data_IF_934323294614
#
_entry.id   IF_934323294614
#
_cell.length_a   1.000
_cell.length_b   1.000
_cell.length_c   1.000
_cell.angle_alpha   90.00
_cell.angle_beta   90.00
_cell.angle_gamma   90.00
#
_symmetry.space_group_name_H-M   'P 1'
#
loop_
_entity.id
_entity.type
_entity.pdbx_description
1 polymer ?
#
# COMPACT_ATOMS: atom_id res chain seq x y z
N UNK A 1 75.43 -8.64 -41.27
CA UNK A 1 74.52 -7.95 -42.01
C UNK A 1 73.54 -8.80 -42.23
N UNK A 2 72.68 -7.73 -42.01
CA UNK A 2 70.98 -8.37 -42.79
C UNK A 2 70.38 -9.43 -41.89
N UNK A 3 69.38 -8.64 -41.21
CA UNK A 3 67.80 -8.94 -40.98
C UNK A 3 67.33 -10.67 -40.49
N UNK A 4 66.63 -10.81 -39.10
CA UNK A 4 65.58 -10.38 -38.51
C UNK A 4 64.37 -11.08 -39.03
N UNK A 5 63.56 -11.56 -38.21
CA UNK A 5 62.20 -12.45 -37.96
C UNK A 5 62.59 -14.29 -38.05
N UNK A 6 61.28 -14.60 -37.38
CA UNK A 6 60.46 -13.78 -35.81
C UNK A 6 59.70 -15.42 -34.85
N UNK A 7 59.63 -15.33 -33.62
CA UNK A 7 59.06 -16.19 -33.07
C UNK A 7 59.47 -15.40 -31.60
N UNK A 8 58.21 -14.47 -31.40
CA UNK A 8 57.92 -13.80 -29.78
C UNK A 8 56.71 -13.53 -29.81
N UNK A 9 55.86 -14.60 -29.37
CA UNK A 9 54.28 -14.62 -28.84
C UNK A 9 53.91 -15.44 -27.96
N UNK A 10 54.65 -15.37 -27.28
CA UNK A 10 54.21 -17.00 -25.93
C UNK A 10 54.28 -16.27 -24.81
N UNK A 11 54.38 -14.90 -24.03
CA UNK A 11 54.48 -14.61 -22.78
C UNK A 11 54.02 -13.27 -22.38
N UNK A 12 52.23 -13.36 -22.32
CA UNK A 12 52.39 -12.44 -21.38
C UNK A 12 50.14 -12.34 -21.06
N UNK A 13 50.18 -13.92 -20.52
CA UNK A 13 48.72 -14.07 -20.00
C UNK A 13 48.51 -14.89 -18.63
N UNK A 14 49.22 -14.57 -17.41
CA UNK A 14 49.34 -15.48 -16.26
C UNK A 14 49.33 -13.88 -14.97
N UNK A 15 48.52 -12.88 -15.28
CA UNK A 15 48.63 -12.23 -14.13
C UNK A 15 47.48 -11.29 -13.83
N UNK A 16 46.29 -11.27 -14.50
CA UNK A 16 45.17 -11.28 -13.62
C UNK A 16 43.83 -11.78 -13.35
N UNK A 17 43.68 -12.86 -12.54
CA UNK A 17 42.95 -13.53 -12.22
C UNK A 17 43.09 -13.79 -10.73
N UNK A 18 42.51 -12.65 -9.74
CA UNK A 18 42.65 -12.69 -8.40
C UNK A 18 41.66 -11.92 -8.23
N UNK A 19 40.52 -11.00 -8.87
CA UNK A 19 39.62 -10.67 -8.39
C UNK A 19 38.06 -11.24 -8.57
N UNK A 20 37.83 -12.36 -8.06
CA UNK A 20 36.34 -13.12 -8.08
C UNK A 20 36.40 -13.57 -6.67
N UNK A 21 35.77 -13.04 -5.68
CA UNK A 21 35.34 -13.80 -4.57
C UNK A 21 35.15 -12.77 -3.05
N UNK A 22 34.18 -11.51 -3.11
CA UNK A 22 34.27 -10.77 -2.02
C UNK A 22 32.53 -10.34 -2.58
N UNK A 23 31.83 -11.39 -2.64
CA UNK A 23 30.32 -11.88 -2.46
C UNK A 23 29.84 -12.04 -0.66
N UNK A 24 30.93 -11.22 0.10
CA UNK A 24 30.92 -11.62 1.25
C UNK A 24 29.81 -10.89 1.98
N UNK A 25 28.93 -11.65 2.00
CA UNK A 25 27.84 -10.97 3.03
C UNK A 25 28.16 -11.14 3.96
N UNK A 26 28.50 -9.61 4.62
CA UNK A 26 29.09 -9.13 5.53
C UNK A 26 27.66 -9.56 6.59
N UNK A 27 27.50 -10.95 7.28
CA UNK A 27 26.60 -10.29 8.67
C UNK A 27 26.49 -9.03 9.69
N UNK A 28 25.80 -8.36 9.24
CA UNK A 28 25.80 -7.60 10.09
C UNK A 28 26.34 -7.30 11.50
N UNK A 29 27.97 -7.26 11.92
CA UNK A 29 28.48 -6.86 12.81
C UNK A 29 27.73 -5.91 14.01
N UNK A 30 27.04 -6.49 14.82
CA UNK A 30 26.03 -5.56 15.45
C UNK A 30 25.00 -4.76 15.31
N UNK A 31 23.88 -5.57 14.90
CA UNK A 31 22.33 -5.35 14.86
C UNK A 31 21.84 -4.47 15.89
N UNK A 32 22.35 -2.78 15.58
CA UNK A 32 21.65 -1.91 16.71
C UNK A 32 20.09 -2.30 17.23
N UNK A 33 19.81 -2.58 18.33
CA UNK A 33 18.72 -2.85 19.16
C UNK A 33 17.96 -1.39 18.77
N UNK A 34 18.69 -0.10 18.26
CA UNK A 34 17.52 1.04 17.60
C UNK A 34 17.66 1.11 16.55
N UNK A 35 18.15 0.31 15.36
CA UNK A 35 17.64 0.42 13.94
C UNK A 35 16.90 -1.06 13.73
N UNK A 36 15.71 -1.07 13.07
CA UNK A 36 15.45 -2.19 12.04
C UNK A 36 15.79 -1.97 10.43
N UNK A 37 15.81 -2.76 10.02
CA UNK A 37 15.94 -3.49 8.46
C UNK A 37 15.12 -4.07 7.40
N UNK A 38 14.11 -3.37 6.93
CA UNK A 38 13.28 -4.30 6.12
C UNK A 38 13.50 -4.09 4.82
N UNK A 39 13.03 -4.98 4.03
CA UNK A 39 12.85 -5.33 2.59
C UNK A 39 11.62 -4.76 2.04
N UNK A 40 11.51 -4.36 0.78
CA UNK A 40 10.55 -3.98 -0.09
C UNK A 40 10.97 -4.61 -1.26
N UNK A 41 9.56 -4.58 -2.38
CA UNK A 41 9.92 -5.31 -3.66
C UNK A 41 10.39 -4.63 -4.63
N UNK A 42 9.93 -3.19 -3.95
CA UNK A 42 10.79 -1.46 -4.66
C UNK A 42 10.83 -0.49 -4.07
N UNK A 43 11.09 0.66 -4.48
CA UNK A 43 11.45 1.73 -3.97
C UNK A 43 10.28 2.42 -3.39
N UNK A 44 10.40 3.39 -2.46
CA UNK A 44 9.25 4.09 -2.04
C UNK A 44 8.98 4.85 -2.75
N UNK A 45 9.22 5.69 -3.51
CA UNK A 45 8.52 6.69 -5.01
C UNK A 45 8.24 7.77 -4.41
N UNK A 46 7.19 8.71 -5.07
CA UNK A 46 6.80 9.60 -4.70
C UNK A 46 6.25 9.58 -3.67
N UNK A 47 6.63 9.78 -2.13
CA UNK A 47 5.97 10.39 -1.17
C UNK A 47 4.96 11.73 -0.86
N UNK A 48 4.93 12.26 -1.84
CA UNK A 48 3.40 13.44 -1.81
C UNK A 48 2.67 12.92 -1.26
N UNK A 49 1.86 13.31 -0.13
CA UNK A 49 1.10 13.24 0.92
C UNK A 49 -0.56 13.18 -0.45
N UNK A 50 -0.53 13.71 -0.81
CA UNK A 50 -2.20 13.93 -1.62
C UNK A 50 -1.58 13.61 -3.46
N UNK A 51 -0.67 12.44 -3.53
CA UNK A 51 -0.39 11.91 -4.90
C UNK A 51 -0.23 10.33 -4.51
N UNK A 52 -0.66 9.52 -5.60
CA UNK A 52 -0.51 7.57 -5.18
C UNK A 52 0.20 6.91 -5.52
N UNK A 53 1.15 7.90 -6.45
CA UNK A 53 2.34 6.98 -6.32
C UNK A 53 3.54 6.10 -5.23
N UNK A 54 3.38 6.85 -4.27
CA UNK A 54 4.51 6.56 -3.07
C UNK A 54 3.74 5.26 -2.45
N UNK A 55 4.96 4.90 -1.52
CA UNK A 55 4.41 3.38 -0.75
C UNK A 55 3.66 3.91 0.50
N UNK A 56 2.36 3.47 0.68
CA UNK A 56 1.52 3.72 1.91
C UNK A 56 2.12 3.87 3.10
N UNK A 57 2.76 2.58 3.69
CA UNK A 57 3.46 2.69 4.87
C UNK A 57 4.84 4.06 4.91
N UNK A 58 5.03 4.20 3.85
CA UNK A 58 6.19 5.38 4.20
C UNK A 58 5.69 6.54 4.20
N UNK A 59 4.11 6.98 3.49
CA UNK A 59 3.29 8.62 3.54
C UNK A 59 2.74 7.73 5.09
N UNK A 60 2.40 7.03 5.67
CA UNK A 60 1.72 6.79 7.17
C UNK A 60 2.78 7.02 8.00
N UNK A 61 3.96 6.68 8.12
CA UNK A 61 4.95 7.40 9.16
C UNK A 61 5.33 8.73 8.92
N UNK A 62 5.40 8.94 7.85
CA UNK A 62 5.67 10.74 7.51
C UNK A 62 4.75 11.56 7.82
N UNK A 63 3.15 11.62 7.72
CA UNK A 63 2.44 12.24 7.29
C UNK A 63 1.33 11.67 8.66
N UNK A 64 0.47 12.11 9.07
CA UNK A 64 -0.98 12.48 10.46
C UNK A 64 -2.06 12.90 9.67
N UNK A 65 -3.02 12.54 9.67
CA UNK A 65 -4.72 13.35 9.48
C UNK A 65 -4.96 13.96 11.03
N UNK A 66 -6.25 14.43 10.66
CA UNK A 66 -6.91 15.02 11.83
C UNK A 66 -7.21 14.11 12.83
N UNK A 67 -8.02 12.63 12.11
CA UNK A 67 -8.11 11.47 13.19
C UNK A 67 -7.88 10.26 12.31
N UNK A 68 -7.64 9.16 13.30
CA UNK A 68 -7.08 7.87 13.32
C UNK A 68 -8.28 7.10 12.97
N UNK A 69 -7.98 5.86 12.31
CA UNK A 69 -8.87 4.96 12.53
C UNK A 69 -8.11 3.68 13.29
N UNK A 70 -8.61 3.29 14.50
CA UNK A 70 -7.87 1.73 15.29
C UNK A 70 -7.66 0.75 14.41
N UNK A 71 -7.32 0.08 15.33
CA UNK A 71 -7.85 -1.45 14.42
C UNK A 71 -8.71 -1.61 14.57
N UNK A 72 -9.79 -1.68 15.81
CA UNK A 72 -10.98 -2.06 15.88
C UNK A 72 -11.99 -1.45 14.70
N UNK A 73 -11.44 -0.58 14.15
CA UNK A 73 -12.28 0.46 13.08
C UNK A 73 -12.84 1.53 13.42
N UNK A 74 -12.93 2.12 15.29
CA UNK A 74 -12.83 3.77 15.52
C UNK A 74 -11.94 4.33 15.18
N UNK A 75 -12.87 5.52 15.29
CA UNK A 75 -12.40 6.05 14.73
C UNK A 75 -11.82 7.47 16.19
N UNK A 76 -10.45 7.64 16.42
CA UNK A 76 -9.97 8.37 17.21
C UNK A 76 -9.28 10.25 17.26
N UNK A 77 -8.91 10.75 17.86
CA UNK A 77 -8.40 11.76 17.91
C UNK A 77 -7.06 12.03 17.19
N UNK A 78 -6.34 12.77 16.48
CA UNK A 78 -5.18 12.63 16.11
C UNK A 78 -4.44 13.67 16.19
N UNK A 79 -4.29 15.09 14.91
CA UNK A 79 -3.88 15.81 14.79
C UNK A 79 -5.20 17.22 15.55
N UNK A 80 -6.29 16.83 15.34
CA UNK A 80 -7.21 17.06 15.99
C UNK A 80 -7.43 16.75 17.65
N UNK A 81 -8.05 17.12 18.53
CA UNK A 81 -8.17 16.86 20.06
C UNK A 81 -9.67 16.46 19.68
N UNK A 82 -10.86 16.41 19.48
CA UNK A 82 -11.63 16.92 18.91
C UNK A 82 -12.23 17.19 18.14
N UNK A 83 -13.68 17.05 17.90
CA UNK A 83 -14.59 17.36 16.67
C UNK A 83 -16.31 17.41 17.09
N UNK A 84 -16.64 18.14 16.51
CA UNK A 84 -18.44 18.06 16.29
C UNK A 84 -18.61 18.30 15.11
N UNK A 85 -19.97 17.47 15.26
CA UNK A 85 -20.83 17.75 13.56
C UNK A 85 -21.82 18.02 14.10
N UNK A 86 -22.29 19.37 13.16
CA UNK A 86 -23.52 19.66 13.32
C UNK A 86 -24.81 18.81 13.15
N UNK A 87 -26.13 18.98 13.84
CA UNK A 87 -27.12 18.59 13.89
C UNK A 87 -27.82 18.16 12.58
N UNK A 88 -27.63 18.45 11.51
CA UNK A 88 -28.18 18.31 9.73
C UNK A 88 -26.56 16.96 9.27
N UNK A 89 -25.65 17.01 10.01
CA UNK A 89 -24.48 16.20 9.81
C UNK A 89 -23.47 17.16 8.47
N UNK A 90 -23.75 18.47 8.38
CA UNK A 90 -22.96 19.38 6.76
C UNK A 90 -21.89 19.95 7.64
N UNK A 91 -21.87 20.18 8.65
CA UNK A 91 -20.89 20.70 9.66
C UNK A 91 -19.44 20.07 10.24
N UNK A 92 -18.63 19.95 9.86
CA UNK A 92 -17.06 19.55 11.15
C UNK A 92 -16.59 20.25 11.18
N UNK A 93 -16.30 20.56 12.85
CA UNK A 93 -15.92 21.71 13.51
C UNK A 93 -14.05 21.02 14.00
N UNK A 94 -13.26 20.84 13.65
CA UNK A 94 -12.11 20.39 14.28
C UNK A 94 -11.38 21.62 15.42
N UNK A 95 -11.09 20.65 16.57
CA UNK A 95 -10.01 21.60 17.53
C UNK A 95 -8.64 20.64 17.42
N UNK A 96 -7.31 21.69 16.64
CA UNK A 96 -6.24 21.17 16.64
C UNK A 96 -5.74 20.82 18.11
N UNK A 97 -4.57 20.37 17.72
CA UNK A 97 -3.85 20.17 18.74
C UNK A 97 -3.01 21.45 18.82
N UNK A 98 -2.49 22.13 20.08
CA UNK A 98 -1.85 23.50 20.19
C UNK A 98 -0.16 22.93 20.26
N UNK A 99 0.20 21.95 20.18
CA UNK A 99 1.85 21.56 20.15
C UNK A 99 2.28 20.89 19.38
N UNK A 100 1.59 20.97 18.71
CA UNK A 100 2.47 19.88 17.14
C UNK A 100 3.23 20.85 16.16
N UNK A 101 4.07 20.70 15.53
CA UNK A 101 5.04 21.42 14.45
C UNK A 101 5.37 19.79 13.73
N UNK A 102 5.56 20.74 12.29
CA UNK A 102 6.27 19.88 11.15
C UNK A 102 7.73 19.95 11.42
N UNK A 103 8.12 18.67 10.98
CA UNK A 103 9.42 18.34 11.39
C UNK A 103 10.66 19.62 10.79
N UNK A 104 10.09 20.67 9.71
CA UNK A 104 10.98 21.20 9.46
C UNK A 104 10.62 22.38 10.55
N UNK A 105 9.84 22.35 11.68
CA UNK A 105 9.77 23.44 12.80
C UNK A 105 9.03 24.24 12.43
N UNK A 106 7.80 24.30 11.44
CA UNK A 106 6.83 25.25 11.11
C UNK A 106 5.52 24.85 12.09
N UNK A 107 5.43 25.61 12.31
CA UNK A 107 3.49 24.96 12.87
C UNK A 107 2.41 24.79 12.67
N UNK A 108 2.19 23.57 13.09
CA UNK A 108 1.13 22.55 12.63
C UNK A 108 -0.48 23.59 13.34
N UNK A 109 -1.19 24.48 12.17
CA UNK A 109 -2.60 25.27 12.89
C UNK A 109 -3.55 25.17 11.79
N UNK A 110 -4.81 25.83 12.18
CA UNK A 110 -5.51 25.82 11.29
C UNK A 110 -5.59 26.38 9.32
N UNK A 111 -4.39 27.19 9.63
CA UNK A 111 -3.92 27.74 8.08
C UNK A 111 -3.34 26.80 7.46
N UNK A 112 -2.26 25.99 8.21
CA UNK A 112 -1.87 25.04 7.50
C UNK A 112 -2.29 23.68 7.00
N UNK A 113 -3.63 23.20 7.82
CA UNK A 113 -4.75 22.67 7.80
C UNK A 113 -5.41 22.76 6.13
N UNK A 114 -5.97 24.40 6.34
CA UNK A 114 -6.33 24.77 5.03
C UNK A 114 -5.97 24.54 3.63
N UNK A 115 -4.27 24.79 4.06
CA UNK A 115 -3.53 25.47 2.75
C UNK A 115 -3.46 23.67 2.22
N UNK A 116 -3.36 22.52 2.80
CA UNK A 116 -3.50 21.20 2.60
C UNK A 116 -4.87 20.95 1.77
N UNK A 117 -6.08 21.37 2.22
CA UNK A 117 -7.48 21.61 1.42
C UNK A 117 -6.92 22.13 0.56
N UNK A 118 -6.94 22.79 0.48
CA UNK A 118 -6.90 23.86 -0.61
C UNK A 118 -6.03 22.94 -1.38
N UNK A 119 -5.34 22.67 -1.42
CA UNK A 119 -4.00 21.87 -2.59
C UNK A 119 -4.77 20.33 -2.98
N UNK A 120 -5.69 20.15 -1.90
CA UNK A 120 -6.49 18.47 -2.55
C UNK A 120 -7.25 19.44 -3.47
N UNK A 121 -8.35 20.41 -3.04
CA UNK A 121 -9.23 20.88 -3.87
C UNK A 121 -8.60 21.39 -5.26
N UNK A 122 -7.25 21.64 -5.24
CA UNK A 122 -6.77 22.17 -6.81
C UNK A 122 -6.64 20.75 -7.62
N UNK A 123 -6.37 20.20 -7.30
CA UNK A 123 -6.63 18.47 -7.82
C UNK A 123 -7.67 17.53 -7.56
N UNK A 124 -9.14 18.45 -7.50
CA UNK A 124 -10.39 17.60 -7.15
C UNK A 124 -10.19 16.29 -8.26
N UNK A 125 -10.17 15.93 -9.69
CA UNK A 125 -10.31 15.39 -10.46
C UNK A 125 -9.85 13.85 -10.39
N UNK A 126 -8.66 14.20 -9.81
CA UNK A 126 -7.60 12.95 -9.05
C UNK A 126 -7.88 12.29 -8.09
N UNK A 127 -9.17 13.31 -7.38
CA UNK A 127 -9.73 12.66 -5.85
C UNK A 127 -11.32 12.78 -6.27
N UNK A 128 -11.63 12.70 -7.33
CA UNK A 128 -12.79 12.42 -7.63
C UNK A 128 -13.92 10.91 -7.05
N UNK A 129 -12.72 9.77 -7.18
CA UNK A 129 -13.18 8.57 -6.45
C UNK A 129 -13.69 8.61 -4.78
N UNK A 130 -13.13 9.85 -4.04
CA UNK A 130 -13.17 10.05 -2.63
C UNK A 130 -14.81 10.78 -3.44
N UNK A 131 -15.98 10.41 -2.13
CA UNK A 131 -16.91 11.12 -2.35
C UNK A 131 -16.72 12.43 -1.48
N UNK A 132 -16.10 12.29 -0.27
CA UNK A 132 -15.84 13.44 0.43
C UNK A 132 -15.80 14.93 -0.39
N UNK A 133 -14.53 14.68 -1.23
CA UNK A 133 -14.17 15.72 -2.57
C UNK A 133 -15.06 15.75 -3.09
N UNK A 134 -15.72 15.61 -3.37
CA UNK A 134 -17.29 15.89 -4.18
C UNK A 134 -18.27 16.44 -3.73
N UNK A 135 -18.36 16.33 -2.47
CA UNK A 135 -19.46 17.03 -1.27
C UNK A 135 -18.65 18.20 -0.14
N UNK A 136 -17.63 18.51 -1.06
CA UNK A 136 -16.70 19.59 0.00
C UNK A 136 -17.53 20.80 -0.48
N UNK A 137 -18.19 21.62 0.26
CA UNK A 137 -18.85 23.19 -0.08
C UNK A 137 -17.70 24.39 0.18
N UNK A 138 -16.83 23.77 1.47
CA UNK A 138 -16.41 24.83 1.87
C UNK A 138 -15.52 24.60 3.09
N UNK A 139 -14.06 25.47 3.03
CA UNK A 139 -13.07 24.88 4.74
C UNK A 139 -13.02 26.65 4.94
N UNK A 140 -13.48 26.80 6.68
CA UNK A 140 -13.30 27.60 7.70
C UNK A 140 -12.18 27.48 8.64
N UNK A 141 -11.50 28.89 8.77
CA UNK A 141 -10.15 28.57 9.80
C UNK A 141 -10.56 30.14 11.00
N UNK A 142 -11.79 29.80 12.19
CA UNK A 142 -12.16 31.04 12.41
C UNK A 142 -11.52 31.81 13.81
N UNK A 143 -10.29 30.78 13.96
CA UNK A 143 -9.14 31.15 14.99
C UNK A 143 -7.62 29.90 14.38
N UNK A 144 -6.73 30.25 15.23
CA UNK A 144 -5.61 29.52 14.58
C UNK A 144 -6.00 27.99 14.88
N UNK A 145 -6.40 27.06 15.75
CA UNK A 145 -6.54 26.06 16.11
C UNK A 145 -8.06 25.62 15.97
N UNK A 146 -9.05 25.70 15.25
CA UNK A 146 -10.68 25.66 14.63
C UNK A 146 -9.96 25.38 13.10
N UNK A 147 -10.40 23.78 12.99
CA UNK A 147 -10.44 24.10 11.74
C UNK A 147 -11.97 23.41 11.08
N UNK A 148 -12.76 24.10 10.08
CA UNK A 148 -14.25 23.53 9.85
C UNK A 148 -14.23 23.18 8.03
N UNK A 149 -14.93 22.08 8.06
CA UNK A 149 -15.34 21.57 7.08
C UNK A 149 -17.02 21.64 6.44
N UNK A 150 -17.49 22.20 5.47
CA UNK A 150 -18.60 22.30 5.14
C UNK A 150 -18.77 21.40 4.23
N UNK A 151 -19.98 20.29 4.27
CA UNK A 151 -20.41 19.76 2.82
C UNK A 151 -21.71 20.10 2.39
N UNK A 152 -22.17 19.88 0.88
CA UNK A 152 -23.54 20.18 0.55
C UNK A 152 -24.42 19.35 1.05
N UNK A 153 -24.41 17.93 1.41
CA UNK A 153 -25.16 17.21 1.86
C UNK A 153 -23.88 16.65 3.33
N UNK A 154 -24.96 15.83 4.02
CA UNK A 154 -24.45 15.28 4.94
C UNK A 154 -23.77 13.81 4.41
N UNK A 155 -23.13 13.44 4.72
CA UNK A 155 -22.19 12.03 4.47
C UNK A 155 -21.41 11.66 5.74
N UNK A 156 -21.99 10.66 6.28
CA UNK A 156 -21.70 9.37 6.72
C UNK A 156 -19.81 9.08 7.22
N UNK A 157 -19.73 8.74 5.72
CA UNK A 157 -18.15 8.12 5.74
C UNK A 157 -17.22 9.38 5.86
N UNK A 158 -17.26 10.53 6.36
CA UNK A 158 -16.61 11.98 6.45
C UNK A 158 -15.24 11.44 7.11
N UNK A 159 -15.29 10.87 8.62
CA UNK A 159 -14.50 10.78 8.94
C UNK A 159 -13.34 9.35 9.18
N UNK A 160 -14.05 8.17 8.30
CA UNK A 160 -13.13 7.54 7.84
C UNK A 160 -12.65 7.60 6.82
N UNK A 161 -13.25 8.79 5.71
CA UNK A 161 -12.39 8.95 4.67
C UNK A 161 -11.03 10.01 5.25
N UNK A 162 -11.45 10.62 6.22
CA UNK A 162 -10.20 12.14 7.09
C UNK A 162 -9.13 10.90 7.28
N UNK A 163 -9.37 10.03 7.98
CA UNK A 163 -8.80 8.80 8.80
C UNK A 163 -7.84 7.96 7.58
N UNK A 164 -8.07 8.30 6.35
CA UNK A 164 -7.13 7.32 5.66
C UNK A 164 -5.79 7.82 5.20
N UNK A 165 -5.02 7.57 4.90
CA UNK A 165 -3.46 7.18 4.51
C UNK A 165 -2.89 8.72 3.74
N UNK A 166 -4.20 9.09 2.52
CA UNK A 166 -4.24 9.92 1.77
C UNK A 166 -5.55 10.16 1.23
N UNK A 167 -5.39 11.26 0.40
CA UNK A 167 -5.14 12.23 0.36
C UNK A 167 -4.77 13.38 1.84
N UNK A 168 -6.24 13.34 2.95
CA UNK A 168 -5.96 14.03 3.85
C UNK A 168 -5.19 13.82 5.08
N UNK A 169 -3.86 14.02 4.45
CA UNK A 169 -3.30 14.01 5.84
C UNK A 169 -2.05 15.22 4.93
N UNK A 170 -1.34 15.93 6.40
CA UNK A 170 -0.95 17.06 6.51
C UNK A 170 0.95 17.28 5.81
N UNK A 171 1.35 17.95 4.66
CA UNK A 171 2.26 18.51 4.65
C UNK A 171 2.68 19.90 5.08
N UNK A 172 3.82 20.54 5.15
CA UNK A 172 4.04 21.83 5.93
C UNK A 172 4.06 22.34 4.25
N UNK A 173 3.70 23.65 4.44
CA UNK A 173 2.88 24.66 3.21
C UNK A 173 4.42 24.62 2.65
N UNK A 174 5.47 25.27 3.75
CA UNK A 174 6.60 25.10 2.60
C UNK A 174 7.42 24.51 2.01
N UNK A 175 7.26 23.27 2.39
CA UNK A 175 7.13 22.00 1.13
C UNK A 175 6.47 22.20 0.08
N UNK A 176 5.40 22.86 0.13
CA UNK A 176 4.47 22.87 -1.31
C UNK A 176 5.24 23.78 -2.32
N UNK A 177 4.81 23.40 -3.22
CA UNK A 177 5.55 23.91 -4.79
C UNK A 177 4.69 25.80 -4.12
N UNK A 178 5.57 26.82 -4.72
CA UNK A 178 5.15 27.85 -4.27
C UNK A 178 4.12 28.24 -2.97
N UNK A 179 4.34 27.18 -1.88
CA UNK A 179 3.69 27.44 -0.56
C UNK A 179 2.19 27.20 -0.92
N UNK A 180 1.63 26.21 -1.68
CA UNK A 180 0.47 26.14 -2.07
C UNK A 180 -0.27 25.01 -2.61
N UNK A 181 0.66 24.68 -3.43
CA UNK A 181 -0.05 23.44 -4.63
C UNK A 181 1.39 22.27 -4.14
N UNK A 182 0.68 21.28 -4.31
CA UNK A 182 1.00 19.89 -4.23
C UNK A 182 0.64 18.85 -5.63
N UNK A 183 -0.22 19.12 -6.27
CA UNK A 183 -0.59 18.86 -7.41
C UNK A 183 0.54 17.94 -8.28
N UNK A 184 1.56 18.99 -8.74
CA UNK A 184 2.53 18.51 -9.43
C UNK A 184 3.91 18.35 -8.89
N UNK A 185 3.89 17.47 -7.70
CA UNK A 185 4.85 17.34 -6.47
C UNK A 185 4.69 18.42 -5.23
N UNK A 186 5.98 18.34 -4.58
CA UNK A 186 6.89 18.83 -3.61
C UNK A 186 8.13 19.01 -3.13
N UNK A 187 8.52 19.94 -2.63
CA UNK A 187 9.85 20.41 -2.72
C UNK A 187 10.38 19.13 -1.37
N UNK A 188 10.02 18.94 -0.70
CA UNK A 188 10.31 18.07 0.34
C UNK A 188 9.23 17.08 0.81
N UNK A 189 9.88 16.10 1.72
CA UNK A 189 8.54 15.33 2.38
C UNK A 189 8.76 15.55 3.91
N UNK A 190 8.28 16.41 4.41
CA UNK A 190 8.02 17.19 5.51
C UNK A 190 6.38 17.42 6.18
N UNK A 191 6.23 16.52 7.14
CA UNK A 191 5.35 16.37 8.11
C UNK A 191 4.97 16.12 9.07
N UNK A 192 4.07 15.92 10.11
CA UNK A 192 3.98 16.09 11.69
C UNK A 192 4.66 14.50 12.09
N UNK A 193 4.19 13.48 11.64
CA UNK A 193 4.27 11.99 11.55
C UNK A 193 6.02 11.69 12.61
N UNK A 194 5.73 10.61 13.39
CA UNK A 194 6.75 9.93 13.94
C UNK A 194 8.25 10.01 13.31
N UNK A 195 8.14 9.69 11.80
CA UNK A 195 9.97 9.55 11.61
C UNK A 195 9.89 10.51 9.76
N UNK A 196 10.72 11.04 9.92
CA UNK A 196 11.40 11.53 8.46
C UNK A 196 11.99 11.09 7.65
N UNK A 197 12.37 11.28 6.49
CA UNK A 197 13.34 10.64 5.28
C UNK A 197 14.37 10.96 5.91
N UNK A 198 15.61 10.67 6.02
CA UNK A 198 16.41 11.01 5.94
C UNK A 198 17.46 10.88 4.65
N UNK A 199 17.13 9.94 3.99
CA UNK A 199 17.78 9.33 3.27
C UNK A 199 17.46 8.91 1.91
N UNK A 200 16.90 9.27 0.49
CA UNK A 200 16.49 8.09 -0.44
C UNK A 200 17.03 7.62 -1.43
N UNK A 201 17.96 6.63 -1.76
CA UNK A 201 18.90 6.21 -2.85
C UNK A 201 18.27 4.58 -3.71
N UNK A 202 17.46 5.23 -5.20
CA UNK A 202 16.66 4.85 -6.09
C UNK A 202 16.77 3.57 -6.21
N UNK A 203 16.03 2.39 -6.10
CA UNK A 203 16.14 1.25 -6.25
C UNK A 203 17.46 -0.27 -4.85
N UNK A 204 17.79 1.02 -4.42
CA UNK A 204 18.70 0.70 -3.52
C UNK A 204 17.89 0.37 -2.20
N UNK A 205 18.08 1.72 -1.43
CA UNK A 205 17.18 1.88 -0.03
C UNK A 205 16.50 3.55 0.06
N UNK A 206 15.74 3.23 1.21
CA UNK A 206 14.92 4.32 2.00
C UNK A 206 15.81 4.32 3.73
N UNK A 207 16.23 5.65 3.65
CA UNK A 207 16.07 5.29 5.76
C UNK A 207 15.30 6.60 6.46
N UNK A 208 14.39 6.06 7.49
CA UNK A 208 13.94 7.41 7.79
C UNK A 208 14.55 6.66 9.46
N UNK A 209 13.98 8.07 10.47
CA UNK A 209 14.83 8.54 11.28
C UNK A 209 13.52 8.62 12.39
N UNK A 210 13.59 8.78 13.59
CA UNK A 210 12.73 9.07 14.76
C UNK A 210 12.84 11.20 14.18
N UNK A 211 11.28 11.54 14.30
CA UNK A 211 11.40 13.35 14.17
C UNK A 211 11.74 13.31 15.54
N UNK A 212 12.58 14.38 15.86
CA UNK A 212 12.84 14.67 17.07
C UNK A 212 11.74 15.98 17.57
N UNK A 213 10.96 16.41 16.86
CA UNK A 213 10.32 17.31 17.31
C UNK A 213 8.86 16.27 17.22
N UNK A 214 8.68 15.46 17.38
CA UNK A 214 7.19 14.34 16.88
C UNK A 214 6.32 14.54 18.52
N UNK A 215 5.43 15.45 18.46
CA UNK A 215 4.27 15.89 19.44
C UNK A 215 3.67 14.46 20.11
N UNK A 216 3.72 13.92 20.07
CA UNK A 216 3.45 12.53 20.31
C UNK A 216 4.65 11.51 21.48
N UNK A 217 4.02 10.19 21.58
CA UNK A 217 5.40 9.37 22.09
C UNK A 217 6.56 8.88 21.23
N UNK A 218 7.36 9.35 21.38
CA UNK A 218 9.03 9.20 20.06
C UNK A 218 8.94 7.59 20.73
N UNK A 219 9.16 6.80 19.04
CA UNK A 219 9.27 5.54 18.84
C UNK A 219 10.78 5.06 19.44
N UNK A 220 10.60 3.83 20.10
CA UNK A 220 11.90 3.07 20.30
C UNK A 220 12.88 2.80 19.55
N UNK A 221 12.30 2.25 18.36
CA UNK A 221 13.20 2.22 17.06
C UNK A 221 13.63 3.43 16.62
N UNK A 222 14.66 3.74 16.73
CA UNK A 222 15.22 4.90 15.81
C UNK A 222 15.54 4.92 14.69
N UNK A 223 15.85 4.17 13.83
CA UNK A 223 15.89 4.19 12.53
C UNK A 223 15.16 3.22 11.69
N UNK A 224 14.46 3.14 10.99
CA UNK A 224 13.90 2.31 10.00
C UNK A 224 15.05 2.03 8.69
N UNK A 225 15.50 1.13 8.33
CA UNK A 225 16.11 1.28 6.72
C UNK A 225 15.28 0.23 5.83
N UNK A 226 14.56 0.60 4.72
CA UNK A 226 14.31 -0.78 3.79
C UNK A 226 15.04 -0.29 2.93
N UNK A 227 15.74 -1.48 2.60
CA UNK A 227 16.29 -1.89 1.33
C UNK A 227 15.05 -2.63 0.35
N UNK A 228 15.70 -2.24 -1.17
CA UNK A 228 14.79 -2.31 -2.10
C UNK A 228 15.40 -4.01 -2.79
N UNK A 229 14.16 -4.99 -2.54
CA UNK A 229 15.38 -6.65 -2.76
C UNK A 229 13.76 -6.90 -3.60
N UNK A 230 14.05 -6.40 -5.05
CA UNK A 230 12.90 -7.27 -6.00
C UNK A 230 12.70 -8.77 -5.88
N UNK A 231 13.51 -9.49 -5.91
CA UNK A 231 13.71 -11.26 -6.11
C UNK A 231 12.83 -11.61 -4.51
N UNK A 232 11.73 -12.48 -4.57
CA UNK A 232 11.15 -12.89 -3.44
C UNK A 232 11.99 -13.52 -2.97
N UNK A 233 13.19 -14.63 -3.22
CA UNK A 233 14.21 -15.83 -2.51
C UNK A 233 15.03 -15.04 -2.60
N UNK A 234 14.97 -13.91 -2.53
CA UNK A 234 16.15 -13.17 -2.40
C UNK A 234 16.32 -12.49 -1.40
N UNK A 235 14.57 -11.77 -1.09
CA UNK A 235 14.27 -11.11 0.58
C UNK A 235 14.33 -12.40 1.76
N UNK A 236 13.71 -13.70 1.16
CA UNK A 236 13.92 -14.88 2.27
C UNK A 236 15.68 -15.36 2.38
N UNK A 237 16.22 -15.38 1.66
CA UNK A 237 17.78 -15.73 1.86
C UNK A 237 18.01 -14.24 2.86
N UNK A 238 18.19 -12.90 2.31
CA UNK A 238 18.60 -11.91 3.47
C UNK A 238 18.23 -12.36 4.56
N UNK A 239 16.52 -12.35 4.81
CA UNK A 239 16.17 -12.80 6.53
C UNK A 239 16.99 -14.10 7.09
N UNK A 240 16.69 -14.98 6.07
CA UNK A 240 17.63 -16.41 7.10
C UNK A 240 19.20 -15.49 7.18
N UNK A 241 19.95 -14.94 6.37
CA UNK A 241 21.17 -14.41 6.88
C UNK A 241 21.51 -13.07 8.16
N UNK A 242 20.18 -12.74 7.99
CA UNK A 242 20.30 -11.76 8.73
C UNK A 242 20.96 -10.09 9.18
N UNK A 243 20.11 -10.38 6.82
CA UNK A 243 20.87 -9.00 6.22
C UNK A 243 19.53 -7.99 6.34
N UNK A 244 17.97 -8.33 6.66
CA UNK A 244 17.14 -7.57 7.31
C UNK A 244 16.83 -8.23 8.48
N UNK A 245 15.50 -7.51 9.38
CA UNK A 245 15.25 -8.04 10.53
C UNK A 245 14.00 -8.33 10.32
N UNK A 246 13.12 -8.25 9.29
CA UNK A 246 11.53 -8.00 9.13
C UNK A 246 11.46 -8.38 7.76
N UNK A 247 10.29 -8.78 6.59
CA UNK A 247 9.66 -8.93 5.59
C UNK A 247 8.71 -8.75 6.09
N UNK A 248 7.80 -7.73 5.77
CA UNK A 248 6.13 -7.16 6.11
C UNK A 248 5.56 -6.79 4.80
N UNK A 249 3.87 -7.29 4.76
CA UNK A 249 3.20 -7.02 3.81
C UNK A 249 2.67 -8.33 3.22
N UNK A 250 1.34 -7.97 1.58
CA UNK A 250 1.12 -8.94 1.13
C UNK A 250 1.93 -9.26 -0.10
N UNK A 251 2.26 -10.73 -0.65
CA UNK A 251 2.95 -11.15 -1.69
C UNK A 251 5.16 -10.74 -1.90
N UNK A 252 5.31 -10.53 -0.19
CA UNK A 252 6.37 -10.42 -0.16
C UNK A 252 7.08 -11.48 -0.12
N UNK A 253 7.00 -12.60 0.50
CA UNK A 253 7.07 -14.39 -0.03
C UNK A 253 6.00 -15.12 -0.21
N UNK A 254 5.96 -16.28 -0.68
CA UNK A 254 4.92 -17.35 -0.87
C UNK A 254 5.18 -17.94 0.52
N UNK A 255 3.95 -18.95 0.54
CA UNK A 255 3.35 -19.65 1.59
C UNK A 255 4.72 -20.57 2.29
N UNK A 256 5.27 -21.18 1.37
CA UNK A 256 6.26 -22.15 1.10
C UNK A 256 7.69 -21.75 2.43
N UNK A 257 7.82 -20.46 1.65
CA UNK A 257 8.74 -19.94 2.40
C UNK A 257 8.53 -19.21 4.27
N UNK A 258 7.29 -19.10 3.95
CA UNK A 258 6.57 -18.25 5.26
C UNK A 258 6.25 -19.76 6.21
N UNK A 259 5.85 -20.71 5.64
CA UNK A 259 6.04 -22.17 6.43
C UNK A 259 7.46 -22.56 7.24
N UNK A 260 8.43 -22.21 6.24
CA UNK A 260 9.68 -22.48 6.62
C UNK A 260 10.12 -21.91 7.86
N UNK A 261 9.77 -20.44 7.80
CA UNK A 261 10.11 -19.47 8.73
C UNK A 261 9.55 -19.99 9.71
N UNK A 262 8.27 -20.05 10.10
CA UNK A 262 7.45 -20.77 11.00
C UNK A 262 8.13 -21.40 12.00
N UNK A 263 8.96 -22.53 11.02
CA UNK A 263 8.70 -23.59 11.93
C UNK A 263 10.59 -23.34 12.26
N UNK A 264 11.36 -22.68 11.63
CA UNK A 264 12.70 -22.34 11.83
C UNK A 264 13.14 -22.01 13.33
N UNK A 265 13.65 -22.26 14.11
CA UNK A 265 14.38 -21.71 15.24
C UNK A 265 14.94 -20.15 14.85
N UNK A 266 14.60 -19.37 16.00
CA UNK A 266 15.18 -18.17 15.95
C UNK A 266 14.59 -16.89 14.91
N UNK A 267 13.31 -17.46 14.30
CA UNK A 267 12.20 -16.33 13.27
C UNK A 267 10.93 -16.52 14.17
N UNK A 268 10.00 -15.36 13.67
CA UNK A 268 8.41 -15.19 14.13
C UNK A 268 7.62 -15.16 13.34
N UNK A 269 7.08 -16.05 12.55
CA UNK A 269 6.25 -15.45 11.66
C UNK A 269 4.68 -15.40 12.09
N UNK A 270 3.79 -14.43 11.82
CA UNK A 270 2.55 -14.42 11.91
C UNK A 270 1.89 -13.45 10.86
N UNK A 271 0.62 -14.56 10.46
CA UNK A 271 -0.22 -13.87 9.37
C UNK A 271 -1.18 -13.32 10.12
N UNK A 272 -2.16 -12.22 9.75
CA UNK A 272 -3.17 -11.14 9.95
C UNK A 272 -4.64 -12.13 10.02
N UNK A 273 -5.23 -11.17 10.55
CA UNK A 273 -6.65 -11.41 9.94
C UNK A 273 -7.07 -10.95 8.50
N UNK A 274 -7.70 -11.59 7.49
CA UNK A 274 -8.12 -11.14 5.91
C UNK A 274 -8.36 -10.07 6.04
N UNK A 275 -7.22 -9.04 5.01
CA UNK A 275 -7.48 -8.12 4.87
C UNK A 275 -8.52 -7.45 3.94
N UNK A 276 -8.37 -8.51 2.70
CA UNK A 276 -9.20 -8.04 1.42
C UNK A 276 -9.53 -9.52 0.54
N UNK A 277 -10.00 -9.06 0.00
CA UNK A 277 -10.73 -10.23 -1.07
C UNK A 277 -9.66 -10.21 -2.52
N UNK A 278 -9.36 -11.36 -2.84
CA UNK A 278 -8.73 -11.26 -4.28
C UNK A 278 -10.32 -12.06 -5.09
N UNK A 279 -10.22 -11.49 -6.15
CA UNK A 279 -11.68 -11.93 -7.47
C UNK A 279 -10.54 -11.22 -8.52
N UNK A 280 -11.92 -12.43 -9.15
CA UNK A 280 -11.52 -11.60 -10.95
C UNK A 280 -12.82 -10.82 -11.54
N UNK A 281 -12.38 -9.58 -12.14
CA UNK A 281 -13.40 -8.63 -12.11
C UNK A 281 -13.94 -8.76 -14.01
N UNK A 282 -15.32 -9.41 -13.83
CA UNK A 282 -15.48 -9.65 -15.35
C UNK A 282 -16.43 -8.81 -15.96
N UNK A 283 -16.00 -8.87 -17.24
CA UNK A 283 -16.30 -6.99 -17.88
C UNK A 283 -17.36 -7.81 -18.34
N UNK A 284 -18.50 -6.75 -18.24
CA UNK A 284 -19.91 -7.14 -18.69
C UNK A 284 -20.43 -6.27 -19.95
N UNK A 285 -19.68 -5.66 -20.25
CA UNK A 285 -19.75 -4.96 -21.59
C UNK A 285 -19.39 -5.88 -22.84
N UNK A 286 -18.31 -6.94 -23.01
CA UNK A 286 -17.73 -6.96 -23.76
C UNK A 286 -17.84 -8.98 -24.07
N UNK A 287 -18.27 -9.17 -25.40
CA UNK A 287 -17.72 -10.36 -26.03
C UNK A 287 -18.79 -11.74 -25.20
N UNK A 288 -18.78 -12.62 -24.92
CA UNK A 288 -19.38 -13.68 -24.35
C UNK A 288 -19.61 -13.22 -22.51
N UNK A 289 -19.34 -12.62 -22.12
CA UNK A 289 -19.45 -12.01 -20.86
C UNK A 289 -20.32 -11.06 -20.51
N UNK A 290 -20.94 -10.37 -21.57
CA UNK A 290 -22.45 -9.83 -21.72
C UNK A 290 -23.24 -11.00 -21.34
N UNK A 291 -23.60 -12.06 -21.10
CA UNK A 291 -24.48 -13.19 -20.60
C UNK A 291 -24.51 -13.17 -19.35
N UNK A 292 -25.56 -12.80 -18.63
CA UNK A 292 -25.47 -13.45 -17.03
C UNK A 292 -24.73 -14.87 -17.10
N UNK A 293 -25.61 -15.50 -17.42
CA UNK A 293 -25.35 -16.99 -17.45
C UNK A 293 -24.11 -17.77 -18.10
N UNK A 294 -23.24 -17.17 -18.82
CA UNK A 294 -21.79 -17.22 -19.06
C UNK A 294 -21.32 -16.94 -17.71
N UNK A 295 -21.63 -15.52 -16.97
CA UNK A 295 -20.65 -14.84 -15.54
C UNK A 295 -21.17 -15.71 -14.71
N UNK A 296 -22.35 -16.47 -14.28
CA UNK A 296 -22.91 -17.78 -13.27
C UNK A 296 -22.16 -18.91 -13.62
N UNK A 297 -21.80 -19.49 -14.90
CA UNK A 297 -21.09 -20.67 -15.11
C UNK A 297 -19.81 -20.26 -15.00
N UNK A 298 -18.82 -19.35 -14.80
CA UNK A 298 -17.95 -18.71 -14.44
C UNK A 298 -17.47 -18.73 -13.23
N UNK A 299 -18.56 -18.75 -12.43
CA UNK A 299 -18.88 -18.58 -10.86
C UNK A 299 -18.25 -20.30 -10.65
N UNK A 300 -19.03 -21.25 -11.18
CA UNK A 300 -19.35 -22.73 -10.97
C UNK A 300 -17.67 -23.33 -11.15
N UNK A 301 -17.09 -22.62 -12.29
CA UNK A 301 -15.84 -23.66 -12.41
C UNK A 301 -14.44 -23.07 -11.74
N UNK A 302 -14.88 -22.21 -10.91
CA UNK A 302 -13.80 -22.40 -9.93
C UNK A 302 -13.50 -22.78 -9.05
N UNK A 303 -12.31 -24.00 -8.56
CA UNK A 303 -12.72 -24.63 -7.19
C UNK A 303 -11.70 -24.33 -6.28
N UNK A 304 -12.48 -22.86 -5.88
CA UNK A 304 -11.81 -21.98 -4.79
C UNK A 304 -11.03 -22.66 -3.89
N UNK A 305 -11.56 -23.83 -3.25
CA UNK A 305 -10.75 -25.00 -2.15
C UNK A 305 -9.43 -25.37 -2.74
N UNK A 306 -9.73 -25.69 -3.58
CA UNK A 306 -8.07 -26.12 -4.45
C UNK A 306 -7.38 -25.56 -4.56
N UNK A 307 -7.40 -23.87 -5.31
CA UNK A 307 -6.59 -22.58 -5.25
C UNK A 307 -5.98 -22.66 -4.13
N UNK A 308 -7.09 -22.52 -2.84
CA UNK A 308 -6.57 -22.08 -1.74
C UNK A 308 -5.44 -23.26 -0.86
N UNK A 309 -6.11 -24.13 -1.12
CA UNK A 309 -4.96 -25.54 -0.99
C UNK A 309 -3.79 -25.78 -1.31
N UNK A 310 -3.91 -25.87 -2.81
CA UNK A 310 -2.60 -26.02 -3.77
C UNK A 310 -1.80 -25.03 -3.63
N UNK A 311 -2.49 -23.39 -3.90
CA UNK A 311 -1.59 -22.46 -4.28
C UNK A 311 -0.98 -21.80 -3.19
N UNK A 312 -2.13 -21.83 -2.10
CA UNK A 312 -2.32 -20.71 -1.38
C UNK A 312 -1.36 -21.63 -0.08
N UNK A 313 -1.55 -22.86 -0.01
CA UNK A 313 -1.27 -23.96 1.08
C UNK A 313 -2.80 -23.88 2.11
N UNK A 314 -3.43 -23.37 2.12
CA UNK A 314 -4.33 -23.07 3.20
C UNK A 314 -4.44 -21.43 3.68
N UNK A 315 -3.16 -20.89 3.75
CA UNK A 315 -3.43 -20.11 4.14
C UNK A 315 -4.10 -18.91 4.47
N UNK A 316 -4.74 -18.70 2.47
CA UNK A 316 -6.57 -17.59 2.38
C UNK A 316 -6.96 -18.79 1.99
N UNK A 317 -8.26 -18.14 2.77
CA UNK A 317 -9.64 -19.24 2.94
C UNK A 317 -10.16 -18.54 1.71
N UNK A 318 -11.14 -19.76 1.09
CA UNK A 318 -12.07 -19.38 -0.14
C UNK A 318 -12.89 -18.10 0.08
N UNK A 319 -13.27 -17.55 -0.92
CA UNK A 319 -14.10 -15.79 -0.89
C UNK A 319 -15.29 -16.41 -1.62
N UNK A 320 -16.14 -16.45 -1.04
CA UNK A 320 -17.89 -16.23 -1.95
C UNK A 320 -18.30 -15.24 -2.17
N UNK A 321 -17.84 -13.99 -1.49
CA UNK A 321 -18.49 -12.81 -1.79
C UNK A 321 -17.67 -11.52 -1.76
N UNK A 322 -17.77 -10.58 -2.37
CA UNK A 322 -17.46 -9.66 -2.74
C UNK A 322 -16.21 -8.86 -1.60
N UNK A 323 -17.23 -8.86 -0.58
CA UNK A 323 -16.96 -8.35 0.82
C UNK A 323 -16.76 -9.66 1.65
N UNK A 324 -15.74 -9.71 2.45
CA UNK A 324 -16.24 -10.93 3.62
C UNK A 324 -17.26 -10.29 4.14
N UNK A 325 -17.96 -11.18 5.07
CA UNK A 325 -19.14 -11.21 6.08
C UNK A 325 -18.91 -10.53 7.45
N UNK A 326 -17.29 -10.27 8.06
CA UNK A 326 -16.68 -9.42 8.80
C UNK A 326 -16.41 -8.02 8.38
N UNK A 327 -16.68 -7.45 7.16
CA UNK A 327 -17.07 -5.87 6.65
C UNK A 327 -18.33 -5.62 7.14
N UNK A 328 -18.55 -4.60 7.70
CA UNK A 328 -19.62 -3.65 8.03
C UNK A 328 -20.84 -3.78 7.04
N UNK A 329 -22.15 -3.66 6.90
CA UNK A 329 -23.05 -4.09 6.06
C UNK A 329 -23.03 -5.61 5.37
N UNK A 330 -21.96 -5.87 5.46
CA UNK A 330 -21.61 -7.18 4.36
C UNK A 330 -22.01 -8.07 5.08
N UNK A 331 -22.82 -8.63 6.36
CA UNK A 331 -23.25 -10.38 6.69
C UNK A 331 -24.91 -10.13 5.88
N UNK A 332 -24.74 -10.42 4.75
CA UNK A 332 -26.24 -10.35 4.17
C UNK A 332 -25.91 -11.90 3.52
N UNK A 333 -27.48 -12.15 3.51
CA UNK A 333 -27.64 -13.72 2.89
C UNK A 333 -27.41 -13.15 1.20
N UNK A 334 -26.35 -13.78 0.69
CA UNK A 334 -26.39 -14.01 -1.21
C UNK A 334 -26.27 -14.92 -1.83
N UNK A 335 -26.62 -15.52 -2.59
CA UNK A 335 -26.36 -16.42 -3.73
C UNK A 335 -25.10 -16.72 -3.27
N UNK A 336 -24.50 -18.35 -2.87
CA UNK A 336 -23.23 -19.11 -2.95
C UNK A 336 -23.17 -19.97 -4.21
N UNK A 337 -22.18 -19.53 -4.96
CA UNK A 337 -21.88 -20.08 -6.46
C UNK A 337 -20.85 -21.34 -5.81
N UNK A 338 -20.99 -22.55 -5.63
CA UNK A 338 -20.30 -23.40 -5.65
C UNK A 338 -19.54 -24.31 -6.43
N UNK A 339 -18.40 -24.60 -6.31
CA UNK A 339 -17.47 -25.59 -7.54
C UNK A 339 -18.56 -27.10 -8.03
N UNK A 340 -19.19 -26.44 -9.89
CA UNK A 340 -19.76 -27.28 -10.24
C UNK A 340 -19.51 -27.26 -11.81
N UNK A 341 -18.64 -28.40 -12.16
CA UNK A 341 -18.71 -28.23 -13.46
C UNK A 341 -19.89 -28.50 -14.78
N UNK A 342 -20.85 -29.15 -13.65
CA UNK A 342 -22.01 -29.30 -14.26
C UNK A 342 -23.02 -28.46 -14.37
N UNK A 343 -23.01 -27.81 -13.52
CA UNK A 343 -23.88 -26.69 -13.12
C UNK A 343 -23.45 -25.69 -14.39
N UNK A 344 -21.99 -25.57 -13.97
CA UNK A 344 -21.68 -24.85 -15.47
C UNK A 344 -21.63 -24.83 -16.85
N UNK A 345 -21.87 -26.41 -17.21
CA UNK A 345 -22.58 -27.06 -18.17
C UNK A 345 -24.03 -26.55 -18.80
N UNK A 346 -24.64 -26.30 -18.07
CA UNK A 346 -26.14 -26.18 -17.85
C UNK A 346 -26.45 -24.95 -18.44
N UNK A 347 -25.71 -24.34 -17.49
CA UNK A 347 -25.63 -22.51 -17.99
C UNK A 347 -25.43 -21.98 -18.95
N UNK A 348 -24.32 -22.60 -19.72
CA UNK A 348 -23.56 -22.45 -21.09
C UNK A 348 -24.57 -23.24 -22.15
N UNK A 349 -25.29 -24.32 -21.84
CA UNK A 349 -25.96 -24.64 -22.70
C UNK A 349 -27.50 -24.33 -22.89
N UNK A 350 -27.94 -23.49 -21.66
CA UNK A 350 -28.99 -22.52 -21.74
C UNK A 350 -28.90 -21.31 -21.99
N UNK A 351 -27.46 -20.75 -22.50
CA UNK A 351 -27.04 -19.70 -22.84
C UNK A 351 -26.66 -19.58 -24.22
N UNK A 352 -26.88 -20.99 -24.99
CA UNK A 352 -26.86 -21.12 -26.39
C UNK A 352 -25.21 -21.36 -26.70
N UNK A 353 -24.42 -21.64 -25.53
CA UNK A 353 -23.11 -21.94 -25.52
C UNK A 353 -22.60 -23.77 -25.82
N UNK A 354 -22.44 -24.39 -27.13
CA UNK A 354 -22.79 -25.68 -26.98
C UNK A 354 -21.22 -26.15 -27.31
N UNK A 355 -21.02 -27.75 -26.84
CA UNK A 355 -19.61 -28.03 -27.13
C UNK A 355 -19.46 -28.12 -28.42
N UNK A 356 -18.12 -27.61 -29.50
CA UNK A 356 -17.88 -27.67 -30.62
C UNK A 356 -17.08 -29.01 -30.78
N UNK A 357 -16.88 -29.69 -32.37
CA UNK A 357 -15.99 -31.10 -32.54
C UNK A 357 -14.18 -30.47 -31.98
N UNK A 358 -13.59 -29.53 -31.25
CA UNK A 358 -12.83 -29.54 -30.87
C UNK A 358 -12.54 -29.47 -28.99
N UNK A 359 -13.64 -30.32 -28.62
CA UNK A 359 -14.51 -29.52 -27.24
C UNK A 359 -14.78 -27.63 -26.71
N UNK A 360 -14.36 -26.93 -27.58
CA UNK A 360 -14.41 -25.83 -26.66
C UNK A 360 -15.90 -25.47 -26.80
N UNK A 361 -16.43 -24.80 -26.14
CA UNK A 361 -18.40 -24.39 -26.79
C UNK A 361 -17.80 -23.17 -27.75
N UNK A 362 -18.63 -23.51 -28.35
CA UNK A 362 -19.70 -22.23 -29.61
C UNK A 362 -20.61 -21.78 -29.64
N UNK A 363 -20.72 -20.72 -29.61
CA UNK A 363 -22.07 -19.95 -29.97
C UNK A 363 -22.11 -18.95 -31.07
N UNK A 364 -22.78 -19.13 -31.91
CA UNK A 364 -22.96 -18.73 -33.57
C UNK A 364 -21.91 -18.29 -34.06
N UNK A 365 -21.59 -19.58 -34.49
CA UNK A 365 -19.54 -20.05 -34.96
C UNK A 365 -18.49 -19.18 -34.20
N UNK A 366 -18.96 -18.68 -33.14
CA UNK A 366 -17.34 -18.40 -31.95
C UNK A 366 -17.69 -19.30 -31.02
N UNK A 367 -15.74 -19.38 -30.72
CA UNK A 367 -15.46 -19.79 -29.68
C UNK A 367 -15.45 -19.16 -28.38
#
# INVERSE_FOLDING_TARGET
MKKKKNFKFLLLLTGILLFVLSCGGNVRKNASKDEIVAANFRDIRDLNPHNYAGELYAQNILYEGLVIINKDGSIAPQLAEKWEISKDGREYTFHLRKNVVFSDGEKFDAKAVKANFDAIMENKDRHGWLESVRLFDGFETPDDYTFKIKLKEPYYPMLIELGSIRPFRFISPKAMKNGKSTKNGVDKYVGTGPYVLKSNKTDEEAVFEVNDKYWGTKPKIKRIRVKVIPEEQTRALALEKGNIDIVFGRDMIDSETFKKFKDKKGFSAMMSEPVATRMMLVNTTKGALTDKNVRKALQHVLNKKEISEGIFEGTETPADTILAKTVPYANINVPVYNYSLDEAKKLLDAAGWTAGADGKRQKNGKP
#
